data_IF_116375996673
#
_entry.id   IF_116375996673
#
_cell.length_a   1.000
_cell.length_b   1.000
_cell.length_c   1.000
_cell.angle_alpha   90.00
_cell.angle_beta   90.00
_cell.angle_gamma   90.00
#
_symmetry.space_group_name_H-M   'P 1'
#
loop_
_entity.id
_entity.type
_entity.pdbx_description
1 polymer ?
#
# COMPACT_ATOMS: atom_id res chain seq x y z
N UNK A 1 -7.24 34.67 -25.77
CA UNK A 1 -7.13 33.88 -24.69
C UNK A 1 -7.83 32.38 -25.22
N UNK A 2 -6.86 31.46 -24.67
CA UNK A 2 -6.67 29.99 -24.63
C UNK A 2 -7.68 29.51 -23.67
N UNK A 3 -8.48 29.02 -23.90
CA UNK A 3 -9.28 28.58 -22.59
C UNK A 3 -8.53 27.44 -21.86
N UNK A 4 -8.03 26.83 -20.85
CA UNK A 4 -7.35 25.88 -20.39
C UNK A 4 -8.37 25.08 -20.23
N UNK A 5 -7.62 23.72 -21.04
CA UNK A 5 -8.63 22.58 -21.11
C UNK A 5 -9.16 22.33 -19.62
N UNK A 6 -10.37 22.10 -19.04
CA UNK A 6 -10.12 21.31 -17.73
C UNK A 6 -9.30 20.16 -18.15
N UNK A 7 -8.56 19.58 -17.18
CA UNK A 7 -8.09 18.47 -16.69
C UNK A 7 -9.30 17.20 -16.80
N UNK A 8 -9.34 16.33 -17.78
CA UNK A 8 -10.21 15.34 -17.47
C UNK A 8 -9.62 14.61 -16.04
N UNK A 9 -10.60 14.54 -15.20
CA UNK A 9 -10.59 14.15 -14.26
C UNK A 9 -10.78 12.27 -14.89
N UNK A 10 -9.47 11.77 -14.65
CA UNK A 10 -9.21 10.40 -14.70
C UNK A 10 -10.26 10.13 -14.13
N UNK A 11 -10.94 9.18 -14.48
CA UNK A 11 -11.92 8.18 -13.64
C UNK A 11 -11.06 6.63 -12.99
N UNK A 12 -11.98 6.95 -11.55
CA UNK A 12 -11.22 5.79 -10.56
C UNK A 12 -10.94 3.94 -10.88
N UNK A 13 -10.02 3.47 -11.31
CA UNK A 13 -10.29 2.22 -11.79
C UNK A 13 -10.71 1.60 -10.58
N UNK A 14 -10.90 1.79 -9.61
CA UNK A 14 -11.77 0.94 -8.03
C UNK A 14 -12.64 2.35 -7.22
N UNK A 15 -13.36 1.84 -7.25
CA UNK A 15 -14.53 2.40 -6.28
C UNK A 15 -14.89 1.47 -4.83
N UNK A 16 -14.66 1.38 -3.95
CA UNK A 16 -15.41 0.88 -3.07
C UNK A 16 -16.41 2.21 -2.47
N UNK A 17 -17.87 1.77 -2.13
CA UNK A 17 -18.81 2.86 -1.19
C UNK A 17 -18.93 2.22 -0.10
N UNK A 18 -19.23 2.59 0.84
CA UNK A 18 -19.44 2.30 2.39
C UNK A 18 -19.83 0.36 2.45
N UNK A 19 -18.66 -0.21 1.59
CA UNK A 19 -18.61 -2.09 2.11
C UNK A 19 -19.19 -1.83 3.35
N UNK A 20 -19.56 -2.70 3.95
CA UNK A 20 -19.85 -3.30 5.05
C UNK A 20 -20.00 -5.00 4.67
N UNK A 21 -20.02 -5.55 5.64
CA UNK A 21 -19.80 -7.34 5.85
C UNK A 21 -20.73 -7.54 7.28
N UNK A 22 -21.55 -8.54 7.30
CA UNK A 22 -21.13 -8.69 8.41
C UNK A 22 -21.37 -10.62 8.21
N UNK A 23 -21.23 -11.22 8.78
CA UNK A 23 -20.91 -12.75 9.17
C UNK A 23 -21.51 -12.94 10.40
N UNK A 24 -22.66 -13.94 10.34
CA UNK A 24 -23.39 -14.17 11.56
C UNK A 24 -23.92 -13.13 12.75
N UNK A 25 -23.51 -12.73 14.09
CA UNK A 25 -23.53 -12.04 14.46
C UNK A 25 -22.68 -11.04 14.82
N UNK A 26 -21.20 -10.55 13.49
CA UNK A 26 -20.35 -9.99 13.70
C UNK A 26 -19.92 -9.10 12.50
N UNK A 27 -19.92 -7.70 12.73
CA UNK A 27 -19.68 -7.32 11.99
C UNK A 27 -18.13 -7.08 11.30
N UNK A 28 -17.48 -7.34 10.50
CA UNK A 28 -15.69 -7.98 9.64
C UNK A 28 -15.64 -6.54 9.15
N UNK A 29 -16.40 -5.82 8.73
CA UNK A 29 -16.12 -4.96 7.80
C UNK A 29 -17.00 -4.09 8.06
N UNK A 30 -17.30 -2.40 8.03
CA UNK A 30 -17.96 -1.46 8.52
C UNK A 30 -17.45 -0.41 7.74
N UNK A 31 -18.55 0.11 7.04
CA UNK A 31 -18.73 1.12 6.19
C UNK A 31 -17.70 1.61 5.35
N UNK A 32 -16.59 0.75 5.08
CA UNK A 32 -15.03 0.94 4.22
C UNK A 32 -15.30 1.74 2.82
N UNK A 33 -14.95 2.53 2.77
CA UNK A 33 -14.88 3.42 1.69
C UNK A 33 -13.57 3.95 1.14
N UNK A 34 -13.08 3.88 -0.46
CA UNK A 34 -11.72 4.16 -1.09
C UNK A 34 -11.94 4.47 -2.40
N UNK A 35 -10.92 4.61 -2.79
CA UNK A 35 -11.17 4.90 -4.31
C UNK A 35 -9.48 4.79 -4.91
N UNK A 36 -9.19 4.13 -6.25
CA UNK A 36 -7.91 3.54 -6.32
C UNK A 36 -7.82 4.00 -8.11
N UNK A 37 -6.85 5.20 -8.31
CA UNK A 37 -6.98 5.78 -9.80
C UNK A 37 -5.39 4.66 -10.41
N UNK A 38 -5.87 5.24 -11.65
CA UNK A 38 -4.78 4.71 -12.64
C UNK A 38 -3.51 4.98 -12.27
N UNK A 39 -2.48 4.63 -12.90
CA UNK A 39 -1.46 4.72 -12.15
C UNK A 39 -0.72 4.78 -10.99
N UNK A 40 -1.10 4.39 -10.42
CA UNK A 40 -1.11 4.36 -8.90
C UNK A 40 -0.67 3.34 -8.16
N UNK A 41 0.10 2.81 -7.17
CA UNK A 41 -0.13 1.95 -5.90
C UNK A 41 -1.07 2.06 -4.88
N UNK A 42 -1.32 1.39 -4.82
CA UNK A 42 -2.57 1.66 -3.41
C UNK A 42 -2.11 0.62 -1.97
N UNK A 43 -2.09 0.61 -1.43
CA UNK A 43 -1.76 -0.09 0.05
C UNK A 43 -3.25 0.41 1.15
N UNK A 44 -3.52 -1.12 1.35
CA UNK A 44 -4.78 -1.28 1.99
C UNK A 44 -4.08 -2.01 3.48
N UNK A 45 -3.55 -1.44 4.78
CA UNK A 45 -3.09 -1.82 5.87
C UNK A 45 -3.55 -2.29 7.15
N UNK A 46 -2.90 -3.14 8.20
CA UNK A 46 -4.17 -3.54 8.77
C UNK A 46 -3.08 -4.73 9.11
N UNK A 47 -3.38 -5.32 11.07
CA UNK A 47 -3.00 -6.14 11.32
C UNK A 47 -3.78 -7.51 11.00
N UNK A 48 -3.35 -8.72 11.25
CA UNK A 48 -4.20 -9.80 11.49
C UNK A 48 -5.67 -9.97 11.75
N UNK A 49 -6.71 -10.34 11.06
CA UNK A 49 -8.22 -10.07 11.29
C UNK A 49 -8.95 -8.50 11.00
N UNK A 50 -8.29 -7.59 10.86
CA UNK A 50 -8.71 -6.49 10.74
C UNK A 50 -9.83 -6.65 9.19
N UNK A 51 -10.19 -7.40 8.94
CA UNK A 51 -10.87 -7.65 7.32
C UNK A 51 -10.17 -7.42 6.03
N UNK A 52 -9.06 -7.07 5.91
CA UNK A 52 -8.21 -6.62 4.23
C UNK A 52 -8.88 -8.09 3.66
N UNK A 53 -8.49 -9.02 3.77
CA UNK A 53 -8.94 -10.21 3.05
C UNK A 53 -10.32 -10.42 2.45
N UNK A 54 -11.20 -9.92 3.44
CA UNK A 54 -12.42 -10.06 3.89
C UNK A 54 -12.94 -8.92 2.69
N UNK A 55 -12.69 -7.54 2.70
CA UNK A 55 -12.86 -6.58 1.81
C UNK A 55 -12.38 -7.05 0.47
N UNK A 56 -11.21 -7.31 0.23
CA UNK A 56 -10.64 -8.11 -1.22
C UNK A 56 -11.44 -9.08 -2.10
N UNK A 57 -12.18 -9.70 -0.73
CA UNK A 57 -13.25 -10.99 -1.46
C UNK A 57 -14.34 -10.26 -1.99
N UNK A 58 -14.58 -9.07 -1.38
CA UNK A 58 -15.91 -8.08 -1.83
C UNK A 58 -15.48 -7.57 -2.61
N UNK A 59 -14.10 -7.18 -3.11
CA UNK A 59 -14.47 -6.27 -4.52
C UNK A 59 -14.24 -7.60 -5.39
N UNK A 60 -13.25 -8.20 -5.66
CA UNK A 60 -13.77 -9.27 -6.80
C UNK A 60 -14.53 -10.44 -6.77
N UNK A 61 -15.68 -9.78 -6.13
CA UNK A 61 -17.25 -10.62 -6.21
C UNK A 61 -17.24 -11.93 -5.77
N UNK A 62 -16.24 -12.27 -5.06
CA UNK A 62 -16.25 -13.73 -4.30
C UNK A 62 -17.00 -14.21 -3.24
N UNK A 63 -17.23 -12.99 -2.38
CA UNK A 63 -18.70 -12.83 -1.30
C UNK A 63 -18.89 -11.47 -1.40
N UNK A 64 -20.14 -11.52 -1.59
CA UNK A 64 -21.43 -10.60 -1.38
C UNK A 64 -21.49 -9.61 -0.04
N UNK A 65 -20.77 -8.41 -0.50
CA UNK A 65 -21.37 -7.30 0.87
C UNK A 65 -23.01 -7.19 1.18
N UNK A 66 -23.31 -6.97 2.79
CA UNK A 66 -23.99 -7.02 3.57
C UNK A 66 -24.87 -5.32 3.03
N UNK A 67 -23.93 -4.79 2.91
CA UNK A 67 -24.39 -2.99 2.17
C UNK A 67 -23.26 -2.68 1.06
N UNK A 68 -23.35 -1.52 0.60
CA UNK A 68 -22.30 -0.92 -0.09
C UNK A 68 -22.10 -1.04 -1.48
N UNK A 69 -21.44 -0.69 -2.33
CA UNK A 69 -20.93 -0.93 -3.56
C UNK A 69 -19.74 -0.93 -3.81
N UNK A 70 -19.38 -2.21 -5.04
CA UNK A 70 -17.87 -2.30 -5.92
C UNK A 70 -18.32 -1.69 -7.28
N UNK A 71 -17.41 -0.71 -7.61
CA UNK A 71 -17.50 -0.44 -8.57
C UNK A 71 -15.66 -0.60 -9.72
N UNK A 72 -15.51 -1.46 -10.82
CA UNK A 72 -14.44 -1.72 -11.46
C UNK A 72 -14.53 -1.10 -12.85
N UNK A 73 -13.14 0.14 -13.13
CA UNK A 73 -13.15 0.26 -14.59
C UNK A 73 -14.59 0.70 -14.97
N UNK A 74 -15.52 1.56 -14.19
CA UNK A 74 -16.82 2.31 -14.34
C UNK A 74 -17.84 0.68 -14.53
N UNK A 75 -17.58 -0.39 -13.93
CA UNK A 75 -18.52 -1.14 -14.07
C UNK A 75 -18.93 -1.96 -12.61
N UNK A 76 -20.04 -1.68 -12.13
CA UNK A 76 -21.00 -2.68 -11.03
C UNK A 76 -20.32 -3.35 -11.02
N UNK A 77 -19.29 -4.16 -9.86
CA UNK A 77 -19.22 -5.74 -9.62
C UNK A 77 -20.63 -6.95 -9.40
N UNK A 78 -21.72 -6.17 -9.08
CA UNK A 78 -23.03 -7.25 -8.80
C UNK A 78 -23.79 -7.20 -10.15
N UNK A 79 -23.54 -6.24 -11.12
CA UNK A 79 -24.21 -5.88 -12.18
C UNK A 79 -23.68 -6.81 -13.62
N UNK A 80 -22.25 -6.48 -13.45
CA UNK A 80 -21.82 -6.44 -14.57
C UNK A 80 -20.43 -6.84 -14.57
N UNK A 81 -21.10 -7.91 -13.36
CA UNK A 81 -19.58 -9.00 -12.81
C UNK A 81 -18.39 -9.59 -14.36
N UNK A 82 -19.18 -9.86 -15.33
CA UNK A 82 -17.71 -10.32 -16.33
C UNK A 82 -17.10 -9.37 -17.10
N UNK A 83 -17.55 -7.56 -17.40
CA UNK A 83 -17.08 -7.05 -18.02
C UNK A 83 -16.38 -5.79 -16.75
N UNK A 84 -16.27 -6.42 -15.93
CA UNK A 84 -15.79 -5.69 -14.54
C UNK A 84 -14.65 -6.68 -14.28
N UNK A 85 -14.90 -8.03 -14.62
CA UNK A 85 -13.70 -9.04 -13.95
C UNK A 85 -12.63 -8.77 -14.96
N UNK A 86 -13.15 -8.55 -16.75
CA UNK A 86 -11.80 -8.84 -17.48
C UNK A 86 -10.58 -7.04 -17.50
N UNK A 87 -11.13 -6.44 -16.71
CA UNK A 87 -10.35 -5.37 -16.61
C UNK A 87 -9.67 -5.85 -15.30
N UNK A 88 -9.66 -6.93 -14.53
CA UNK A 88 -8.67 -7.59 -13.48
C UNK A 88 -8.01 -8.44 -13.22
N UNK A 89 -6.67 -8.12 -13.01
CA UNK A 89 -6.17 -9.51 -12.47
C UNK A 89 -5.80 -9.64 -10.87
N UNK A 90 -5.97 -10.31 -10.46
CA UNK A 90 -6.31 -10.86 -9.07
C UNK A 90 -5.23 -12.07 -8.67
N UNK A 91 -5.04 -11.83 -7.70
CA UNK A 91 -4.39 -12.95 -6.43
C UNK A 91 -4.90 -12.90 -4.64
N UNK A 92 -5.74 -13.51 -4.57
CA UNK A 92 -6.60 -13.45 -3.37
C UNK A 92 -5.57 -14.56 -2.24
N UNK A 93 -4.77 -14.52 -1.27
CA UNK A 93 -4.07 -15.01 -0.68
C UNK A 93 -3.28 -16.21 -1.52
N UNK A 94 -2.69 -17.21 -1.73
CA UNK A 94 -1.80 -17.31 -2.71
C UNK A 94 -1.72 -17.85 -4.11
N UNK A 95 -1.13 -17.64 -4.90
CA UNK A 95 -1.63 -18.00 -6.22
C UNK A 95 -1.75 -19.74 -6.40
N UNK A 96 -2.71 -19.81 -7.03
CA UNK A 96 -2.98 -21.48 -7.22
C UNK A 96 -2.33 -22.15 -8.36
N UNK A 97 -1.17 -22.48 -8.22
CA UNK A 97 -0.12 -23.40 -9.54
C UNK A 97 -0.58 -24.82 -9.28
N UNK A 98 0.14 -25.33 -10.64
CA UNK A 98 -0.04 -26.62 -10.54
C UNK A 98 1.66 -26.92 -10.41
N UNK A 99 1.78 -27.58 -9.12
CA UNK A 99 3.71 -27.47 -9.59
C UNK A 99 4.20 -28.79 -9.99
N UNK A 100 3.38 -29.65 -10.49
CA UNK A 100 3.54 -30.69 -11.13
C UNK A 100 3.93 -29.83 -12.76
N UNK A 101 3.42 -29.10 -13.33
CA UNK A 101 3.67 -28.43 -14.94
C UNK A 101 4.70 -27.51 -14.15
N UNK A 102 5.01 -27.42 -15.27
CA UNK A 102 6.00 -26.25 -16.06
C UNK A 102 5.50 -24.69 -15.79
N UNK A 103 6.37 -24.00 -16.17
CA UNK A 103 5.48 -22.28 -15.37
C UNK A 103 4.77 -22.21 -17.01
N UNK A 104 5.64 -21.56 -18.62
CA UNK A 104 4.65 -21.92 -19.19
C UNK A 104 3.30 -22.93 -19.26
N UNK A 105 3.42 -24.51 -19.32
CA UNK A 105 1.78 -24.95 -18.95
C UNK A 105 1.43 -24.19 -18.27
N UNK A 106 1.57 -23.69 -17.20
CA UNK A 106 0.37 -23.06 -15.84
C UNK A 106 -0.19 -22.07 -16.68
N UNK A 107 0.70 -21.10 -17.23
CA UNK A 107 0.49 -20.01 -17.91
C UNK A 107 -0.44 -19.76 -19.14
N UNK A 108 -0.17 -21.03 -20.21
CA UNK A 108 -0.92 -21.40 -21.23
C UNK A 108 -2.57 -22.04 -20.74
N UNK A 109 -2.19 -22.69 -19.30
CA UNK A 109 -3.98 -23.18 -18.94
C UNK A 109 -4.32 -22.01 -18.69
N UNK A 110 -4.36 -20.65 -17.82
CA UNK A 110 -4.88 -19.87 -17.60
C UNK A 110 -5.49 -19.06 -18.84
N UNK A 111 -4.54 -18.57 -20.12
CA UNK A 111 -4.50 -18.23 -21.35
C UNK A 111 -5.49 -18.71 -21.94
N UNK A 112 -5.48 -20.50 -22.59
CA UNK A 112 -6.56 -20.76 -22.65
C UNK A 112 -8.19 -20.62 -22.09
N UNK A 113 -8.07 -20.47 -20.56
CA UNK A 113 -9.41 -20.08 -19.70
C UNK A 113 -9.81 -18.50 -20.21
N UNK A 114 -9.02 -17.96 -20.44
CA UNK A 114 -9.28 -16.83 -20.30
C UNK A 114 -9.30 -15.86 -22.20
N UNK A 115 -8.91 -16.57 -22.97
CA UNK A 115 -9.10 -16.81 -24.43
C UNK A 115 -8.10 -15.56 -25.21
N UNK A 116 -6.92 -15.74 -24.30
CA UNK A 116 -5.99 -14.75 -24.61
C UNK A 116 -4.82 -15.57 -25.96
N UNK A 117 -4.29 -14.86 -26.61
CA UNK A 117 -3.21 -15.29 -27.26
C UNK A 117 -1.76 -15.80 -27.02
N UNK A 118 -1.27 -16.82 -27.50
CA UNK A 118 -0.42 -17.25 -26.85
C UNK A 118 1.09 -16.57 -26.41
N UNK A 119 1.07 -15.36 -27.34
CA UNK A 119 2.20 -14.87 -27.57
C UNK A 119 2.07 -13.75 -26.06
N UNK A 120 1.06 -13.74 -25.34
CA UNK A 120 0.59 -13.02 -24.00
C UNK A 120 1.87 -13.59 -22.90
N UNK A 121 1.91 -14.82 -23.27
CA UNK A 121 2.74 -15.60 -21.95
C UNK A 121 4.21 -15.31 -22.15
N UNK A 122 4.96 -15.12 -23.64
CA UNK A 122 6.15 -14.60 -23.17
C UNK A 122 6.48 -12.95 -22.92
N UNK A 123 5.30 -12.51 -22.92
CA UNK A 123 4.94 -10.89 -22.89
C UNK A 123 5.14 -11.02 -21.22
N UNK A 124 4.33 -11.66 -20.74
CA UNK A 124 3.81 -11.41 -18.79
C UNK A 124 5.11 -11.97 -18.27
N UNK A 125 5.97 -13.42 -18.86
CA UNK A 125 7.24 -13.91 -18.54
C UNK A 125 8.33 -12.86 -18.64
N UNK A 126 8.04 -11.71 -19.44
CA UNK A 126 9.13 -10.83 -19.83
C UNK A 126 8.95 -9.87 -18.22
N UNK A 127 7.90 -9.27 -18.50
CA UNK A 127 7.45 -8.25 -17.15
C UNK A 127 7.62 -9.02 -15.79
N UNK A 128 8.04 -10.29 -14.76
CA UNK A 128 8.49 -10.41 -14.08
C UNK A 128 9.52 -11.56 -14.00
N UNK A 129 10.47 -11.24 -14.90
CA UNK A 129 11.37 -11.80 -15.07
C UNK A 129 11.73 -13.74 -15.12
N UNK A 130 10.81 -13.97 -15.43
CA UNK A 130 10.94 -15.72 -15.73
C UNK A 130 11.08 -15.92 -17.20
N UNK A 131 11.52 -15.17 -17.87
CA UNK A 131 10.89 -15.81 -19.32
C UNK A 131 12.54 -16.84 -19.62
N UNK A 132 13.01 -17.36 -18.51
CA UNK A 132 14.26 -18.16 -19.08
C UNK A 132 14.18 -19.50 -17.99
N UNK A 133 13.10 -19.11 -17.18
CA UNK A 133 12.35 -20.12 -16.00
C UNK A 133 11.30 -20.74 -16.56
N UNK A 134 10.53 -20.34 -17.39
CA UNK A 134 9.25 -21.18 -17.91
C UNK A 134 9.08 -22.48 -18.33
N UNK A 135 10.48 -23.35 -18.63
CA UNK A 135 10.24 -24.86 -19.11
C UNK A 135 10.76 -25.27 -17.71
N UNK A 136 11.00 -24.52 -16.37
CA UNK A 136 11.10 -25.64 -15.65
C UNK A 136 9.71 -25.51 -14.90
N UNK A 137 9.70 -27.47 -13.77
CA UNK A 137 8.61 -27.09 -13.35
C UNK A 137 8.74 -26.25 -11.92
N UNK A 138 7.09 -26.12 -11.48
CA UNK A 138 7.05 -25.00 -10.56
C UNK A 138 7.30 -25.50 -9.21
N UNK A 139 7.05 -26.74 -9.29
CA UNK A 139 7.25 -28.12 -7.98
C UNK A 139 8.79 -27.00 -7.81
N UNK A 140 9.85 -27.02 -8.83
CA UNK A 140 11.35 -26.48 -7.81
C UNK A 140 11.99 -24.97 -7.85
N UNK A 141 10.59 -23.90 -8.04
CA UNK A 141 10.63 -22.61 -7.99
C UNK A 141 10.70 -22.14 -6.55
N UNK A 142 11.31 -21.04 -6.16
CA UNK A 142 11.35 -20.52 -4.83
C UNK A 142 10.22 -19.71 -4.94
N UNK A 143 9.45 -19.47 -3.36
CA UNK A 143 9.23 -18.88 -3.44
C UNK A 143 8.17 -17.58 -3.93
N UNK A 144 9.71 -16.70 -4.21
CA UNK A 144 9.56 -15.44 -5.11
C UNK A 144 9.32 -15.71 -6.64
N UNK A 145 9.82 -17.11 -6.95
CA UNK A 145 9.37 -17.29 -8.50
C UNK A 145 7.91 -17.39 -8.32
N UNK A 146 7.23 -18.10 -7.40
CA UNK A 146 5.97 -18.42 -7.63
C UNK A 146 5.02 -17.49 -7.53
N UNK A 147 5.29 -16.81 -6.36
CA UNK A 147 4.85 -15.21 -6.92
C UNK A 147 4.50 -14.88 -8.02
N UNK A 148 5.87 -14.33 -8.46
CA UNK A 148 6.04 -13.37 -9.55
C UNK A 148 4.89 -14.42 -11.04
N UNK A 149 5.25 -15.49 -10.58
CA UNK A 149 4.13 -16.52 -11.90
C UNK A 149 3.20 -16.48 -11.64
N UNK A 150 2.52 -16.49 -10.48
CA UNK A 150 1.74 -15.91 -10.21
C UNK A 150 0.48 -14.60 -10.48
N UNK A 151 1.67 -13.35 -10.16
CA UNK A 151 1.37 -11.99 -11.14
C UNK A 151 1.31 -12.12 -12.20
N UNK A 152 2.27 -13.09 -12.96
CA UNK A 152 2.33 -13.36 -14.44
C UNK A 152 0.85 -13.72 -14.96
N UNK A 153 0.44 -14.94 -13.96
CA UNK A 153 -0.50 -15.16 -14.47
C UNK A 153 -2.40 -14.07 -14.31
N UNK A 154 -2.10 -13.84 -13.28
CA UNK A 154 -2.93 -12.45 -12.83
C UNK A 154 -2.54 -11.22 -14.17
N UNK A 155 -1.63 -11.08 -14.69
CA UNK A 155 -1.38 -10.06 -16.20
C UNK A 155 -1.96 -10.90 -17.40
N UNK A 156 -2.36 -11.49 -17.37
CA UNK A 156 -2.83 -12.43 -19.06
C UNK A 156 -3.79 -11.50 -19.08
N UNK A 157 -4.42 -11.36 -20.89
CA UNK A 157 -5.56 -10.56 -20.98
C UNK A 157 -5.32 -8.83 -20.55
N UNK A 158 -3.91 -8.75 -20.12
CA UNK A 158 -3.94 -7.16 -19.91
C UNK A 158 -4.67 -6.32 -18.97
N UNK A 159 -4.85 -6.71 -17.95
CA UNK A 159 -5.62 -6.07 -17.25
C UNK A 159 -5.27 -4.61 -16.88
N UNK A 160 -6.45 -3.55 -16.35
CA UNK A 160 -5.99 -2.25 -15.81
C UNK A 160 -5.74 -1.95 -14.48
N UNK A 161 -6.56 -3.02 -13.46
CA UNK A 161 -6.16 -3.30 -12.04
C UNK A 161 -6.01 -4.68 -11.90
N UNK A 162 -5.17 -4.18 -10.96
CA UNK A 162 -4.28 -5.83 -10.25
C UNK A 162 -4.32 -5.63 -8.84
N UNK A 163 -5.07 -7.07 -8.02
CA UNK A 163 -5.41 -6.91 -6.76
C UNK A 163 -4.58 -7.93 -6.51
N UNK A 164 -3.66 -7.72 -5.44
CA UNK A 164 -3.20 -8.51 -4.44
C UNK A 164 -3.21 -8.40 -3.35
N UNK A 165 -3.24 -9.84 -2.76
CA UNK A 165 -3.47 -10.21 -0.90
C UNK A 165 -2.06 -10.94 -0.84
N UNK A 166 -1.73 -9.66 0.33
CA UNK A 166 -0.24 -10.07 0.69
C UNK A 166 0.77 -10.04 0.12
N UNK A 167 1.13 -10.18 -1.38
CA UNK A 167 1.98 -10.61 -2.12
C UNK A 167 3.70 -10.77 -1.75
N UNK A 168 3.77 -10.08 -0.81
CA UNK A 168 5.48 -9.80 -0.10
C UNK A 168 5.34 -11.04 1.20
N UNK A 169 4.32 -11.71 0.99
CA UNK A 169 4.23 -12.84 2.23
C UNK A 169 5.19 -13.48 1.96
N UNK A 170 6.11 -13.61 3.21
CA UNK A 170 7.33 -15.34 3.48
C UNK A 170 8.30 -15.23 2.31
N UNK A 171 8.20 -13.88 1.62
CA UNK A 171 9.36 -13.90 0.38
C UNK A 171 10.74 -13.65 1.66
N UNK A 172 12.26 -13.73 1.58
CA UNK A 172 13.06 -13.09 1.63
C UNK A 172 13.28 -11.58 1.28
N UNK A 173 14.09 -11.00 1.59
CA UNK A 173 14.40 -8.98 1.42
C UNK A 173 14.38 -8.95 -0.28
N UNK A 174 15.52 -9.78 -0.35
CA UNK A 174 15.67 -9.73 -1.83
C UNK A 174 14.53 -10.23 -2.86
N UNK A 175 13.67 -11.43 -2.47
CA UNK A 175 11.90 -11.41 -3.39
C UNK A 175 11.37 -10.24 -2.84
N UNK A 176 11.23 -9.71 -1.71
CA UNK A 176 10.72 -8.43 -1.81
C UNK A 176 10.65 -7.47 -2.48
N UNK A 177 12.15 -6.79 -2.76
CA UNK A 177 12.53 -5.87 -3.38
C UNK A 177 12.01 -6.61 -5.00
N UNK A 178 12.09 -7.38 -5.24
CA UNK A 178 11.54 -7.38 -6.48
C UNK A 178 10.00 -7.74 -7.09
N UNK A 179 9.29 -7.74 -6.27
CA UNK A 179 7.87 -7.58 -6.17
C UNK A 179 7.67 -6.41 -5.58
N UNK A 180 8.22 -5.22 -5.14
CA UNK A 180 7.81 -3.93 -5.25
C UNK A 180 8.79 -2.99 -6.41
N UNK A 181 9.89 -3.66 -7.04
CA UNK A 181 10.03 -3.08 -8.45
C UNK A 181 9.13 -2.95 -9.23
N UNK A 182 8.51 -4.35 -9.19
CA UNK A 182 7.76 -4.94 -10.38
C UNK A 182 6.48 -4.51 -10.32
N UNK A 183 5.79 -3.90 -9.07
CA UNK A 183 4.64 -3.63 -9.21
C UNK A 183 4.59 -1.93 -9.65
N UNK A 184 5.38 -1.01 -8.87
CA UNK A 184 5.88 -0.24 -9.15
C UNK A 184 6.10 0.11 -10.48
N UNK A 185 6.64 -0.71 -11.68
CA UNK A 185 7.00 -0.48 -13.10
C UNK A 185 5.38 -0.70 -13.63
N UNK A 186 4.75 -1.57 -13.26
CA UNK A 186 3.38 -1.82 -13.82
C UNK A 186 2.28 -0.83 -13.67
N UNK A 187 2.49 0.21 -12.49
CA UNK A 187 2.17 0.74 -12.43
C UNK A 187 2.55 2.48 -13.24
N UNK A 188 3.77 2.62 -13.19
CA UNK A 188 4.56 3.76 -13.44
C UNK A 188 4.26 3.76 -14.79
N UNK A 189 5.04 2.50 -15.86
CA UNK A 189 5.07 2.60 -17.11
C UNK A 189 3.72 1.85 -17.89
N UNK A 190 3.18 1.41 -17.37
CA UNK A 190 1.50 0.67 -18.06
C UNK A 190 0.03 1.76 -17.38
N UNK A 191 0.30 2.43 -16.75
CA UNK A 191 -0.46 3.37 -15.69
C UNK A 191 -1.55 2.54 -15.12
N UNK A 192 -1.08 1.17 -14.89
CA UNK A 192 -1.78 0.16 -14.19
C UNK A 192 -2.18 0.46 -13.00
N UNK A 193 -3.49 0.47 -12.63
CA UNK A 193 -3.98 0.60 -11.04
C UNK A 193 -3.82 -0.31 -10.06
N UNK A 194 -2.58 -0.49 -9.20
CA UNK A 194 -2.57 -1.76 -7.90
C UNK A 194 -2.53 -1.46 -6.68
N UNK A 195 -3.72 -2.53 -6.70
CA UNK A 195 -3.95 -2.64 -4.89
C UNK A 195 -3.11 -4.05 -4.50
N UNK A 196 -2.90 -3.63 -3.14
CA UNK A 196 -2.01 -4.75 -2.20
C UNK A 196 -2.25 -4.63 -0.56
N UNK A 197 -2.91 -5.61 -0.18
CA UNK A 197 -2.53 -5.44 1.04
C UNK A 197 -1.89 -6.21 1.99
N UNK A 198 -1.45 -5.61 2.83
CA UNK A 198 0.06 -5.77 3.67
C UNK A 198 -0.35 -6.06 5.20
N UNK A 199 0.46 -6.80 6.14
CA UNK A 199 0.49 -5.98 7.30
C UNK A 199 1.76 -5.40 8.40
N UNK A 200 2.94 -5.42 6.85
CA UNK A 200 4.10 -4.90 6.92
C UNK A 200 4.45 -3.49 5.90
N UNK A 201 4.38 -2.65 7.51
CA UNK A 201 4.01 -1.29 7.35
C UNK A 201 5.23 -0.64 6.57
N UNK A 202 6.48 -0.96 7.04
CA UNK A 202 8.04 -0.46 6.38
C UNK A 202 8.08 -0.68 5.11
N UNK A 203 7.76 -2.01 4.32
CA UNK A 203 7.33 -2.55 3.28
C UNK A 203 6.44 -1.33 2.16
N UNK A 204 5.28 -1.39 2.58
CA UNK A 204 3.93 -0.24 1.88
C UNK A 204 4.59 0.91 1.61
N UNK A 205 5.27 1.31 2.49
CA UNK A 205 6.18 2.73 2.63
C UNK A 205 6.83 3.16 1.74
N UNK A 206 7.74 1.90 1.37
CA UNK A 206 8.29 2.40 0.33
C UNK A 206 7.89 1.90 -1.11
N UNK A 207 6.97 1.14 -1.24
CA UNK A 207 6.61 0.02 -2.61
C UNK A 207 4.98 1.55 -2.95
N UNK A 208 4.12 2.07 -1.91
CA UNK A 208 2.98 2.56 -1.92
C UNK A 208 2.73 3.98 -2.59
N UNK A 209 1.83 4.31 -3.57
CA UNK A 209 1.81 5.94 -3.62
C UNK A 209 0.75 6.40 -2.23
N UNK A 210 -0.87 5.89 -2.12
CA UNK A 210 -1.38 6.03 -1.28
C UNK A 210 -1.51 4.59 -0.55
N UNK A 211 -1.77 5.49 0.70
CA UNK A 211 -2.64 4.02 1.50
C UNK A 211 -3.82 4.22 2.63
N UNK A 212 -4.82 3.23 2.31
CA UNK A 212 -5.46 2.78 3.84
C UNK A 212 -5.59 2.02 5.01
N UNK A 213 -5.44 2.45 6.05
CA UNK A 213 -5.09 2.00 7.38
C UNK A 213 -6.31 1.59 8.10
N UNK A 214 -6.22 0.09 7.90
CA UNK A 214 -8.29 -0.45 8.14
C UNK A 214 -7.70 -1.18 9.68
N UNK A 215 -8.48 -0.85 10.39
CA UNK A 215 -8.14 -1.79 11.86
C UNK A 215 -10.02 -2.13 12.76
N UNK A 216 -9.99 -3.02 13.08
CA UNK A 216 -11.52 -3.97 13.27
C UNK A 216 -12.48 -3.35 12.35
N UNK A 217 -12.32 -3.99 11.27
CA UNK A 217 -12.88 -3.60 10.09
C UNK A 217 -13.33 -2.03 9.73
N UNK A 218 -13.01 -1.43 9.81
CA UNK A 218 -13.40 0.23 9.72
C UNK A 218 -11.69 0.72 9.47
N UNK A 219 -12.07 1.93 8.38
CA UNK A 219 -10.71 2.70 7.76
C UNK A 219 -10.54 3.88 8.91
N UNK A 220 -9.32 3.78 9.67
CA UNK A 220 -9.10 4.97 10.49
C UNK A 220 -8.31 5.98 9.57
N UNK A 221 -7.23 5.54 9.02
CA UNK A 221 -6.84 6.62 8.05
C UNK A 221 -6.50 6.70 6.58
N UNK A 222 -6.88 7.34 5.53
CA UNK A 222 -6.00 7.46 4.40
C UNK A 222 -5.66 8.71 3.80
N UNK A 223 -5.15 8.23 3.24
CA UNK A 223 -3.90 9.57 2.22
C UNK A 223 -2.62 8.88 1.87
N UNK A 224 -1.86 10.15 1.03
CA UNK A 224 -0.75 9.85 0.13
C UNK A 224 0.32 9.59 1.78
N UNK A 225 1.28 8.43 1.61
CA UNK A 225 2.32 8.13 2.32
C UNK A 225 3.04 8.92 2.27
N UNK A 226 3.80 9.82 1.72
CA UNK A 226 4.10 10.87 2.03
C UNK A 226 4.08 12.15 3.08
N UNK A 227 2.80 12.53 2.37
CA UNK A 227 2.36 13.71 3.48
C UNK A 227 1.83 12.54 5.05
N UNK A 228 1.15 11.55 5.12
CA UNK A 228 0.95 10.65 6.12
C UNK A 228 2.02 10.92 7.24
N UNK A 229 3.52 10.82 6.63
CA UNK A 229 4.47 10.48 7.23
C UNK A 229 5.35 11.95 7.54
N UNK A 230 5.30 12.84 6.42
CA UNK A 230 5.84 14.19 6.84
C UNK A 230 4.86 15.46 7.80
N UNK A 231 3.55 14.88 7.78
CA UNK A 231 2.24 15.65 8.70
C UNK A 231 3.28 16.08 9.72
N UNK A 232 3.98 15.34 10.28
CA UNK A 232 4.44 16.28 11.49
C UNK A 232 6.39 16.47 11.60
N UNK A 233 6.39 17.82 12.27
CA UNK A 233 7.32 18.67 11.89
C UNK A 233 7.94 18.48 13.21
N UNK A 234 8.41 17.11 13.47
CA UNK A 234 9.37 17.19 14.94
C UNK A 234 10.45 17.31 14.36
N UNK A 235 10.98 18.11 15.53
CA UNK A 235 12.57 17.68 15.30
C UNK A 235 13.04 17.54 17.02
N UNK A 236 13.87 16.55 16.89
CA UNK A 236 15.07 16.08 18.34
C UNK A 236 15.82 16.94 18.43
N UNK A 237 15.78 17.31 19.84
CA UNK A 237 17.10 17.83 20.15
C UNK A 237 17.60 17.58 21.40
N UNK A 238 19.15 16.71 21.51
CA UNK A 238 19.23 16.66 22.74
C UNK A 238 20.70 18.39 22.71
N UNK A 239 20.18 18.17 24.37
CA UNK A 239 20.82 19.29 24.78
C UNK A 239 21.90 19.29 26.31
N UNK A 240 22.47 20.19 26.52
CA UNK A 240 22.95 20.38 27.62
C UNK A 240 22.19 20.35 29.29
N UNK A 241 21.30 21.20 29.10
CA UNK A 241 20.23 22.29 29.55
C UNK A 241 18.87 21.92 29.00
N UNK A 242 18.06 20.81 29.32
CA UNK A 242 16.76 20.62 28.96
C UNK A 242 15.81 21.72 29.68
N UNK A 243 15.55 21.67 30.83
CA UNK A 243 15.05 22.77 31.47
C UNK A 243 14.62 24.11 30.98
N UNK A 244 16.36 24.61 30.97
CA UNK A 244 16.18 25.89 29.85
C UNK A 244 16.06 26.07 28.97
N UNK A 245 16.29 24.83 28.03
CA UNK A 245 15.87 24.96 26.63
C UNK A 245 14.52 24.68 26.72
N UNK A 246 13.69 23.92 27.01
CA UNK A 246 12.31 24.04 27.07
C UNK A 246 11.53 25.42 28.08
N UNK A 247 12.13 26.12 28.84
CA UNK A 247 11.52 27.26 29.00
C UNK A 247 11.74 28.55 28.29
N UNK A 248 12.70 28.42 27.31
CA UNK A 248 13.34 28.93 26.14
C UNK A 248 12.63 29.03 24.76
N UNK A 249 11.85 27.42 24.86
CA UNK A 249 11.32 27.35 23.91
C UNK A 249 9.29 27.81 23.75
N UNK A 250 9.29 27.30 25.41
CA UNK A 250 7.71 27.97 26.08
C UNK A 250 7.13 29.54 25.89
N UNK A 251 8.46 30.06 26.33
CA UNK A 251 8.64 31.48 25.69
C UNK A 251 8.33 32.09 24.22
N UNK A 252 8.27 31.52 23.46
CA UNK A 252 8.42 31.51 21.82
C UNK A 252 6.77 30.79 21.59
N UNK A 253 6.26 30.24 22.50
CA UNK A 253 4.95 29.88 21.88
C UNK A 253 5.42 28.33 21.00
N UNK A 254 6.62 27.81 21.41
CA UNK A 254 7.17 26.78 20.11
C UNK A 254 6.64 25.15 20.93
N UNK A 255 5.82 24.69 20.26
CA UNK A 255 5.61 23.05 20.71
C UNK A 255 6.28 22.27 21.15
N UNK A 256 6.11 21.94 22.25
CA UNK A 256 7.26 20.86 22.57
C UNK A 256 7.04 19.90 23.65
N UNK A 257 7.67 18.62 23.65
CA UNK A 257 7.10 17.83 24.97
C UNK A 257 8.65 17.32 25.28
N UNK A 258 9.12 16.92 26.51
CA UNK A 258 10.78 16.13 26.96
C UNK A 258 10.21 14.75 27.42
N UNK A 259 11.04 14.04 26.59
CA UNK A 259 11.68 12.61 26.96
C UNK A 259 12.73 11.61 26.89
N UNK A 260 12.50 11.15 28.28
CA UNK A 260 14.56 10.65 28.37
C UNK A 260 15.71 11.37 28.14
N UNK A 261 15.27 12.92 28.32
CA UNK A 261 16.70 14.35 28.05
C UNK A 261 16.76 14.39 26.87
N UNK A 262 15.85 14.12 25.88
CA UNK A 262 15.43 14.62 24.79
C UNK A 262 14.60 15.42 24.29
N UNK A 263 14.46 16.61 23.54
CA UNK A 263 13.09 17.55 23.58
C UNK A 263 12.88 17.38 21.94
N UNK A 264 11.44 16.77 21.85
CA UNK A 264 10.58 17.24 20.79
C UNK A 264 10.16 17.87 20.09
N UNK A 265 10.17 19.12 19.17
CA UNK A 265 9.98 20.70 19.12
C UNK A 265 9.33 20.29 17.64
N UNK A 266 8.05 20.59 17.74
CA UNK A 266 7.11 20.83 16.73
C UNK A 266 7.68 21.97 15.84
N UNK A 267 8.68 21.77 14.97
CA UNK A 267 8.58 23.15 13.87
C UNK A 267 9.05 22.82 12.63
N UNK A 268 8.69 23.91 11.53
CA UNK A 268 9.22 23.91 10.20
C UNK A 268 10.17 23.78 9.43
N UNK A 269 10.99 22.83 8.57
CA UNK A 269 12.65 23.02 8.63
C UNK A 269 12.82 24.47 8.09
N UNK A 270 12.15 25.07 7.55
CA UNK A 270 12.62 26.58 7.34
C UNK A 270 13.05 27.56 8.35
N UNK A 271 11.89 27.14 10.05
CA UNK A 271 12.35 27.47 11.05
C UNK A 271 13.37 27.04 12.22
N UNK A 272 13.84 25.90 11.85
CA UNK A 272 14.78 25.24 12.27
C UNK A 272 16.35 25.93 12.65
N UNK A 273 16.90 26.51 10.82
CA UNK A 273 18.52 27.04 11.68
C UNK A 273 17.96 28.11 12.80
N UNK A 274 16.92 29.16 12.48
CA UNK A 274 16.56 30.43 13.34
C UNK A 274 16.42 29.98 14.74
N UNK A 275 15.54 29.30 15.12
CA UNK A 275 15.50 28.74 16.69
C UNK A 275 16.59 27.82 17.31
N UNK A 276 17.50 26.76 16.28
CA UNK A 276 18.78 26.24 16.94
C UNK A 276 20.00 27.58 17.21
N UNK A 277 19.67 28.50 16.32
CA UNK A 277 20.74 29.89 16.73
C UNK A 277 20.65 30.84 18.21
N UNK A 278 19.34 30.57 18.32
CA UNK A 278 18.77 31.33 18.98
C UNK A 278 18.94 30.34 20.35
N UNK A 279 18.61 29.17 20.75
CA UNK A 279 18.99 28.56 21.54
C UNK A 279 20.81 28.68 22.05
N UNK A 280 20.97 28.15 20.68
CA UNK A 280 22.80 28.73 21.74
C UNK A 280 23.25 30.13 21.99
N UNK A 281 22.14 31.16 21.30
CA UNK A 281 22.84 32.28 21.88
C UNK A 281 22.39 32.37 23.08
N UNK A 282 21.25 31.86 23.89
CA UNK A 282 20.91 31.95 25.03
C UNK A 282 21.42 30.95 25.91
N UNK A 283 22.71 30.07 25.50
CA UNK A 283 23.75 29.40 26.19
C UNK A 283 23.25 28.31 26.46
N UNK A 284 22.63 27.78 25.54
CA UNK A 284 22.09 25.67 25.72
C UNK A 284 23.21 25.64 24.55
N UNK A 285 23.38 24.60 24.80
CA UNK A 285 24.68 23.46 23.90
C UNK A 285 23.54 22.42 22.91
N UNK A 286 24.16 22.50 22.01
CA UNK A 286 23.17 21.98 21.12
C UNK A 286 23.93 20.53 20.46
N UNK A 287 24.06 19.07 21.27
CA UNK A 287 24.94 18.29 20.75
C UNK A 287 24.03 17.10 19.83
N UNK A 288 22.74 17.37 19.80
CA UNK A 288 22.09 17.28 18.23
C UNK A 288 20.87 17.50 18.02
N UNK A 289 20.57 17.83 16.94
CA UNK A 289 19.75 18.19 16.30
C UNK A 289 18.91 17.48 14.89
N UNK A 290 18.21 16.55 14.76
CA UNK A 290 18.21 15.78 14.00
C UNK A 290 16.23 15.61 13.83
N UNK A 291 15.57 15.64 12.50
CA UNK A 291 14.30 15.39 12.27
C UNK A 291 14.11 14.43 12.53
N UNK A 292 12.21 14.12 13.44
CA UNK A 292 12.37 12.80 13.66
C UNK A 292 11.78 12.37 12.21
N UNK A 293 11.79 11.20 11.29
CA UNK A 293 11.31 10.80 10.05
C UNK A 293 10.26 9.75 11.22
N UNK A 294 9.34 10.02 11.51
CA UNK A 294 8.07 9.30 11.56
C UNK A 294 7.71 8.25 10.69
N UNK A 295 7.36 7.22 10.55
CA UNK A 295 6.79 5.60 9.72
C UNK A 295 5.50 5.23 9.95
N UNK A 296 4.97 4.59 8.95
CA UNK A 296 3.83 4.30 8.74
C UNK A 296 3.19 3.30 10.02
N UNK A 297 4.24 2.68 10.49
CA UNK A 297 4.25 1.94 11.94
C UNK A 297 4.26 2.66 13.04
N UNK A 298 4.50 3.66 13.23
CA UNK A 298 4.75 4.89 14.36
C UNK A 298 3.33 5.26 14.34
N UNK A 299 2.49 6.11 12.91
CA UNK A 299 1.37 6.18 13.14
C UNK A 299 0.29 5.43 13.21
N UNK A 300 0.63 4.21 12.78
CA UNK A 300 -0.59 2.73 13.20
C UNK A 300 -0.59 2.84 14.41
N UNK A 301 0.37 2.32 15.45
CA UNK A 301 0.63 2.94 16.68
C UNK A 301 -0.04 3.13 17.83
N UNK A 302 0.13 4.53 17.28
CA UNK A 302 -1.11 5.86 17.54
C UNK A 302 -2.16 5.81 17.73
N UNK A 303 -2.63 5.27 15.89
CA UNK A 303 -4.24 5.16 15.88
C UNK A 303 -4.95 4.39 16.48
N UNK A 304 -3.87 3.27 16.70
CA UNK A 304 -4.71 2.25 17.43
C UNK A 304 -4.68 1.92 18.92
N UNK A 305 -3.68 3.08 19.48
CA UNK A 305 -3.69 2.57 21.05
C UNK A 305 -2.85 2.21 21.67
N UNK A 306 -1.47 1.82 20.88
CA UNK A 306 -0.73 0.67 20.44
C UNK A 306 -0.56 -1.10 20.78
N UNK A 307 -1.30 -1.21 19.84
CA UNK A 307 -1.95 -2.13 19.54
C UNK A 307 -0.80 -3.10 18.36
N UNK A 308 0.07 -3.49 18.53
CA UNK A 308 0.78 -3.84 17.37
C UNK A 308 0.14 -4.88 16.41
N UNK A 309 0.80 -4.65 15.32
CA UNK A 309 0.90 -5.21 13.64
C UNK A 309 1.27 -6.95 14.29
N UNK A 310 0.83 -7.69 14.87
CA UNK A 310 1.24 -9.20 15.07
C UNK A 310 0.87 -10.10 13.40
#
# INVERSE_FOLDING_TARGET
MTQANPIEAVSPALVAASLTKVIGARTIVDNVSFELRPGEVFGFLGPNGAGKTTTIRMLVGLIRPTSGRVTMCGYDVRRDFEAAMRCVGCIVENPDLYRFMTGRENLEHFARMLSVPGAEIERVAELVALEHRLDQRVGTYSLGMRQRLGVAQALLGSPRLLILDEPANGLDPAGIREIRTLLRRLAAERGMAVFVSSHLLGEVELMCDRVAIIHKGRILKEGDVRELISSRREMELRVDDVDRAALLLAEKNVVHTVNDGLIDVDIDEADTPPLVAELVRNGVAIFHAQRKVHTLEELFLETTGGETVG
#
